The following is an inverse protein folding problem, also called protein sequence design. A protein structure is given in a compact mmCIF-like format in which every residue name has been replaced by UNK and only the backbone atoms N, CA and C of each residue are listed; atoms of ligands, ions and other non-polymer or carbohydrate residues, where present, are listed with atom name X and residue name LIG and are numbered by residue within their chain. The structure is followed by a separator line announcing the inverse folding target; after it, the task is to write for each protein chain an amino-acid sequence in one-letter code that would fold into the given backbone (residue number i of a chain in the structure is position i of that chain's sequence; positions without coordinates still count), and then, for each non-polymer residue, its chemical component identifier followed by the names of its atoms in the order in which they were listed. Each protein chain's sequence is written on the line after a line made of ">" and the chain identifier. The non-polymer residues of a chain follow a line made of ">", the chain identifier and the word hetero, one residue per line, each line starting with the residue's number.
data_IF_442919539414
#
_entry.id   IF_442919539414
#
_cell.length_a   1.000
_cell.length_b   1.000
_cell.length_c   1.000
_cell.angle_alpha   90.00
_cell.angle_beta   90.00
_cell.angle_gamma   90.00
#
_symmetry.space_group_name_H-M   'P 1'
#
loop_
_entity.id
_entity.type
_entity.pdbx_description
1 polymer ?
#
# COMPACT_ATOMS: atom_id res chain seq x y z
N UNK A 1 33.65 17.13 51.95
CA UNK A 1 33.66 16.85 50.25
C UNK A 1 32.49 15.97 49.78
N UNK A 2 31.81 16.72 49.81
CA UNK A 2 30.12 15.94 49.49
C UNK A 2 30.22 16.18 47.87
N UNK A 3 30.25 15.44 46.72
CA UNK A 3 29.92 15.57 45.20
C UNK A 3 30.40 14.33 44.65
N UNK A 4 28.71 13.41 44.95
CA UNK A 4 28.64 12.56 44.02
C UNK A 4 27.24 11.84 44.17
N UNK A 5 26.50 12.82 43.82
CA UNK A 5 24.91 12.05 43.73
C UNK A 5 24.03 12.80 42.56
N UNK A 6 24.80 13.75 41.68
CA UNK A 6 23.85 14.26 40.60
C UNK A 6 24.10 13.86 39.40
N UNK A 7 24.29 12.35 38.97
CA UNK A 7 24.82 12.33 37.78
C UNK A 7 23.96 10.83 37.06
N UNK A 8 22.69 10.57 37.84
CA UNK A 8 22.17 9.39 36.82
C UNK A 8 20.37 9.67 36.62
N UNK A 9 20.09 10.96 36.74
CA UNK A 9 18.72 11.50 36.48
C UNK A 9 18.62 11.90 34.74
N UNK A 10 19.57 12.79 34.41
CA UNK A 10 19.86 13.73 33.41
C UNK A 10 20.39 12.32 32.43
N UNK A 11 20.31 11.16 32.06
CA UNK A 11 20.84 10.56 31.18
C UNK A 11 19.61 9.51 30.62
N UNK A 12 19.10 9.81 31.82
CA UNK A 12 17.46 8.75 31.58
C UNK A 12 16.58 9.68 30.59
N UNK A 13 16.33 11.07 30.64
CA UNK A 13 15.67 11.81 29.96
C UNK A 13 15.79 12.13 28.65
N UNK A 14 17.48 11.67 28.44
CA UNK A 14 17.83 11.83 26.84
C UNK A 14 17.87 10.79 25.90
N UNK A 15 17.61 9.41 26.54
CA UNK A 15 17.83 7.99 26.19
C UNK A 15 15.74 7.54 25.84
N UNK A 16 14.65 8.44 26.56
CA UNK A 16 13.61 8.33 26.73
C UNK A 16 13.04 9.37 24.98
N UNK A 17 13.95 10.04 24.90
CA UNK A 17 13.57 11.28 23.63
C UNK A 17 13.91 10.29 22.30
N UNK A 18 14.87 10.02 22.32
CA UNK A 18 15.63 9.13 21.04
C UNK A 18 14.79 7.72 21.07
N UNK A 19 14.59 6.89 21.89
CA UNK A 19 13.54 5.99 21.82
C UNK A 19 12.11 6.47 20.99
N UNK A 20 11.83 7.45 21.47
CA UNK A 20 10.05 7.95 21.17
C UNK A 20 10.35 8.74 19.32
N UNK A 21 11.51 8.98 19.05
CA UNK A 21 11.46 9.40 17.82
C UNK A 21 11.58 8.49 16.70
N UNK A 22 12.11 7.05 17.20
CA UNK A 22 11.53 5.78 16.35
C UNK A 22 10.65 5.09 16.01
N UNK A 23 9.70 5.13 16.74
CA UNK A 23 8.07 5.01 16.68
C UNK A 23 7.78 5.46 15.67
N UNK A 24 7.29 4.55 14.60
CA UNK A 24 6.17 4.81 13.47
C UNK A 24 6.62 5.65 12.64
N UNK A 25 7.25 5.44 11.55
CA UNK A 25 7.31 5.50 10.25
C UNK A 25 7.66 4.01 9.62
N UNK A 26 6.85 2.60 9.83
CA UNK A 26 7.00 1.70 8.95
C UNK A 26 6.29 2.25 7.62
N UNK A 27 7.61 2.13 6.44
CA UNK A 27 7.13 2.20 5.65
C UNK A 27 6.32 1.16 4.54
N UNK A 28 4.83 1.72 4.06
CA UNK A 28 4.29 1.04 3.65
C UNK A 28 4.79 0.43 2.25
N UNK A 29 5.19 -0.69 1.88
CA UNK A 29 5.80 -1.35 0.92
C UNK A 29 4.85 -1.69 -0.57
N UNK A 30 5.25 -0.98 -1.59
CA UNK A 30 4.53 -0.53 -2.54
C UNK A 30 4.95 -1.58 -3.85
N UNK A 31 4.16 -2.31 -4.10
CA UNK A 31 4.25 -3.75 -5.14
C UNK A 31 4.26 -3.21 -6.91
N UNK A 32 5.04 -3.81 -7.26
CA UNK A 32 4.64 -4.39 -8.75
C UNK A 32 3.50 -5.10 -9.22
N UNK A 33 2.54 -4.76 -9.40
CA UNK A 33 1.14 -5.66 -10.06
C UNK A 33 1.21 -6.80 -10.69
N UNK A 34 1.45 -7.73 -10.59
CA UNK A 34 1.65 -9.28 -11.57
C UNK A 34 0.56 -9.87 -10.93
N UNK A 35 -0.07 -9.88 -12.41
CA UNK A 35 -1.38 -10.89 -12.82
C UNK A 35 -1.54 -12.07 -11.86
N UNK A 36 -0.10 -12.63 -11.76
CA UNK A 36 -0.19 -14.10 -11.15
C UNK A 36 0.32 -13.92 -9.47
N UNK A 37 0.00 -12.90 -9.15
CA UNK A 37 0.76 -12.93 -7.81
C UNK A 37 -0.19 -12.43 -6.54
N UNK A 38 -0.31 -13.60 -5.63
CA UNK A 38 -1.68 -13.27 -4.19
C UNK A 38 -1.17 -12.37 -3.09
N UNK A 39 -1.93 -11.31 -3.20
CA UNK A 39 -1.49 -10.38 -2.36
C UNK A 39 -1.94 -10.95 -0.79
N UNK A 40 -1.35 -11.21 0.28
CA UNK A 40 -1.59 -11.83 1.70
C UNK A 40 -1.58 -10.53 2.13
N UNK A 41 -2.90 -10.11 3.24
CA UNK A 41 -3.27 -9.00 4.05
C UNK A 41 -3.62 -9.34 4.94
N UNK A 42 -2.65 -8.79 5.87
CA UNK A 42 -3.60 -9.05 7.47
C UNK A 42 -3.77 -8.03 8.34
N UNK A 43 -4.59 -8.23 9.39
CA UNK A 43 -5.16 -7.59 10.39
C UNK A 43 -4.58 -6.49 11.38
N UNK A 44 -3.02 -7.01 10.76
CA UNK A 44 -2.34 -5.74 11.39
C UNK A 44 -2.28 -5.00 10.56
N UNK A 45 -1.87 -5.03 8.66
CA UNK A 45 -1.86 -4.40 7.77
C UNK A 45 -2.84 -4.45 6.58
N UNK A 46 -3.69 -3.45 6.94
CA UNK A 46 -4.94 -3.70 6.43
C UNK A 46 -4.91 -2.61 5.00
N UNK A 47 -3.28 -2.25 4.80
CA UNK A 47 -3.26 -1.06 4.03
C UNK A 47 -2.25 -1.57 2.75
N UNK A 48 -2.77 -1.94 1.01
CA UNK A 48 -1.77 -2.14 0.60
C UNK A 48 -1.96 -1.16 -0.88
N UNK A 49 -0.69 -0.87 -1.06
CA UNK A 49 -0.66 -0.37 -2.42
C UNK A 49 -0.06 -1.38 -3.50
N UNK A 50 -0.11 -0.95 -4.99
CA UNK A 50 0.23 -1.38 -5.82
C UNK A 50 0.47 -0.66 -6.75
N UNK A 51 2.00 -0.35 -7.76
CA UNK A 51 2.09 0.63 -8.69
C UNK A 51 1.64 -0.33 -10.47
N UNK A 52 1.34 0.47 -11.38
CA UNK A 52 0.90 -0.09 -12.55
C UNK A 52 1.85 1.20 -13.09
N UNK A 53 2.25 0.59 -13.94
CA UNK A 53 2.79 1.38 -15.78
C UNK A 53 1.66 2.12 -15.86
N UNK A 54 1.55 3.70 -16.54
CA UNK A 54 0.62 5.05 -16.83
C UNK A 54 1.35 5.53 -17.92
N UNK A 55 0.55 5.91 -18.78
CA UNK A 55 0.51 7.33 -19.94
C UNK A 55 -0.51 8.29 -19.57
N UNK A 56 -0.29 9.11 -18.58
CA UNK A 56 -2.22 9.61 -19.04
C UNK A 56 -1.34 10.78 -20.40
N UNK A 57 -0.36 11.43 -20.86
CA UNK A 57 -0.37 12.02 -22.15
C UNK A 57 -1.14 11.36 -23.26
N UNK A 58 -1.21 10.63 -23.49
CA UNK A 58 -1.75 9.41 -24.11
C UNK A 58 -3.67 9.28 -24.19
N UNK A 59 -3.89 10.05 -22.87
CA UNK A 59 -4.84 9.91 -22.59
C UNK A 59 -5.57 8.69 -21.97
N UNK A 60 -4.59 7.80 -21.69
CA UNK A 60 -5.25 6.26 -21.04
C UNK A 60 -4.97 6.54 -19.58
N UNK A 61 -5.88 6.12 -19.01
CA UNK A 61 -6.15 6.15 -17.08
C UNK A 61 -6.23 4.46 -16.76
N UNK A 62 -5.78 4.14 -15.92
CA UNK A 62 -6.18 2.85 -14.91
C UNK A 62 -7.78 3.62 -14.00
N UNK A 63 -8.63 2.91 -14.72
CA UNK A 63 -10.00 3.15 -13.81
C UNK A 63 -10.33 1.38 -12.91
N UNK A 64 -11.01 2.26 -11.67
CA UNK A 64 -11.56 0.76 -11.09
C UNK A 64 -12.78 0.55 -11.90
N UNK A 65 -12.82 -0.84 -12.12
CA UNK A 65 -14.22 -2.07 -13.18
C UNK A 65 -14.25 -2.62 -12.06
N UNK A 66 -14.07 -3.14 -10.83
CA UNK A 66 -14.77 -4.03 -9.67
C UNK A 66 -14.10 -4.16 -8.35
N UNK A 67 -14.29 -4.03 -7.42
CA UNK A 67 -14.25 -4.24 -6.11
C UNK A 67 -15.10 -4.96 -4.94
N UNK A 68 -14.71 -5.62 -4.00
CA UNK A 68 -16.04 -5.60 -2.89
C UNK A 68 -15.80 -4.88 -2.02
N UNK A 69 -16.94 -4.06 -2.15
CA UNK A 69 -17.55 -3.23 -1.18
C UNK A 69 -17.89 -3.70 0.35
N UNK A 70 -18.00 -4.88 0.68
CA UNK A 70 -18.38 -4.79 1.74
C UNK A 70 -17.04 -5.80 2.59
N UNK A 71 -15.79 -5.68 1.67
CA UNK A 71 -14.31 -6.14 2.64
C UNK A 71 -13.65 -4.73 2.50
N UNK A 72 -13.36 -3.60 1.35
CA UNK A 72 -12.74 -2.61 1.41
C UNK A 72 -13.81 -1.50 1.27
N UNK A 73 -12.86 -0.61 1.44
CA UNK A 73 -13.15 1.10 1.14
C UNK A 73 -12.99 1.07 0.00
N UNK A 74 -13.53 2.23 -0.68
CA UNK A 74 -13.13 2.40 -2.28
C UNK A 74 -12.10 2.77 -2.31
N UNK A 75 -11.02 2.06 -3.48
CA UNK A 75 -9.97 2.21 -3.52
C UNK A 75 -9.70 3.49 -4.26
N UNK A 76 -8.17 4.32 -3.35
CA UNK A 76 -7.64 5.31 -4.51
C UNK A 76 -6.45 5.28 -5.30
N UNK A 77 -7.01 6.22 -6.23
CA UNK A 77 -4.96 6.29 -7.34
C UNK A 77 -4.75 7.73 -7.09
N UNK A 78 -3.46 7.66 -7.22
CA UNK A 78 -2.46 8.75 -7.57
C UNK A 78 -1.38 8.24 -8.45
N UNK A 79 -1.25 9.33 -9.51
CA UNK A 79 -0.44 9.02 -10.60
C UNK A 79 0.88 10.16 -10.45
N UNK A 80 1.87 9.23 -10.51
CA UNK A 80 3.59 10.06 -9.91
C UNK A 80 4.14 9.70 -11.79
N UNK A 81 4.78 11.36 -11.98
CA UNK A 81 5.53 10.75 -13.50
C UNK A 81 6.67 10.41 -13.18
N UNK A 82 7.19 9.52 -14.17
CA UNK A 82 8.72 9.38 -14.29
C UNK A 82 9.91 10.61 -13.91
N UNK A 83 10.82 10.21 -13.19
CA UNK A 83 11.70 11.01 -13.53
C UNK A 83 12.22 10.81 -14.88
N UNK A 84 11.87 12.05 -15.50
CA UNK A 84 12.54 12.39 -16.54
C UNK A 84 12.54 13.74 -17.22
N UNK A 85 13.12 14.79 -17.67
CA UNK A 85 12.96 16.21 -18.43
C UNK A 85 11.80 16.05 -19.44
N UNK A 86 12.06 14.20 -19.97
CA UNK A 86 11.13 14.33 -21.59
C UNK A 86 9.10 15.18 -20.90
N UNK A 87 8.78 15.95 -21.98
CA UNK A 87 7.43 16.61 -21.82
C UNK A 87 6.45 15.01 -22.57
N UNK A 88 5.63 14.48 -21.76
CA UNK A 88 4.48 13.21 -22.02
C UNK A 88 5.32 11.72 -21.62
N UNK A 89 6.77 12.01 -21.41
CA UNK A 89 7.39 10.15 -20.46
C UNK A 89 6.38 10.19 -19.67
N UNK A 90 6.02 8.85 -19.78
CA UNK A 90 5.54 7.38 -18.95
C UNK A 90 5.82 7.71 -17.47
N UNK A 91 4.78 7.59 -16.14
CA UNK A 91 5.00 7.24 -14.88
C UNK A 91 4.56 6.21 -14.26
N UNK A 92 3.64 6.11 -13.27
CA UNK A 92 3.33 5.43 -12.66
C UNK A 92 1.93 5.54 -12.45
N UNK A 93 0.68 4.85 -12.05
CA UNK A 93 -0.31 5.24 -11.43
C UNK A 93 -0.37 4.18 -9.95
N UNK A 94 -0.08 4.67 -8.84
CA UNK A 94 -0.31 3.93 -7.78
C UNK A 94 -2.08 3.99 -7.35
N UNK A 95 -2.20 2.67 -6.69
CA UNK A 95 -3.59 2.37 -6.00
C UNK A 95 -3.37 1.75 -4.46
N UNK A 96 -4.40 2.32 -4.28
CA UNK A 96 -4.52 1.86 -2.27
C UNK A 96 -5.66 1.48 -2.08
N UNK A 97 -5.40 0.41 -1.70
CA UNK A 97 -6.44 -0.50 -0.97
C UNK A 97 -6.32 -1.08 0.22
N UNK A 98 -7.69 -0.41 0.92
CA UNK A 98 -8.09 -0.21 2.49
C UNK A 98 -9.08 -1.48 2.85
N UNK A 99 -8.40 -1.93 3.67
CA UNK A 99 -9.87 -3.39 4.14
C UNK A 99 -10.04 -2.90 5.17
N UNK A 100 -11.87 -2.79 5.45
CA UNK A 100 -12.62 -3.09 6.72
C UNK A 100 -11.84 -4.12 7.76
N UNK A 101 -11.99 -3.64 8.73
CA UNK A 101 -11.61 -4.71 9.87
C UNK A 101 -12.30 -5.47 10.26
N UNK A 102 -13.65 -5.70 9.80
CA UNK A 102 -14.51 -6.79 10.10
C UNK A 102 -14.06 -7.88 8.51
N UNK A 103 -13.24 -7.99 7.67
CA UNK A 103 -12.94 -8.26 6.61
C UNK A 103 -11.84 -9.50 7.16
N UNK A 104 -11.53 -9.22 7.99
CA UNK A 104 -10.56 -10.09 8.79
C UNK A 104 -11.11 -11.35 10.02
N UNK A 105 -12.41 -11.29 10.10
CA UNK A 105 -12.66 -12.09 10.79
C UNK A 105 -13.37 -13.71 10.50
N UNK A 106 -12.72 -13.41 9.36
CA UNK A 106 -12.80 -15.32 8.95
C UNK A 106 -11.88 -14.81 7.41
N UNK A 107 -11.64 -15.99 6.84
CA UNK A 107 -10.44 -16.05 5.42
C UNK A 107 -11.58 -15.48 4.74
N UNK A 108 -10.82 -14.51 3.86
CA UNK A 108 -11.36 -13.93 2.56
C UNK A 108 -10.33 -14.08 1.43
N UNK A 109 -11.03 -14.40 -0.15
CA UNK A 109 -10.73 -14.50 -0.95
C UNK A 109 -11.05 -13.45 -1.94
N UNK A 110 -10.71 -12.22 -2.11
CA UNK A 110 -11.21 -10.89 -3.30
C UNK A 110 -10.31 -10.77 -4.09
N UNK A 111 -11.00 -10.32 -5.41
CA UNK A 111 -10.08 -10.05 -6.73
C UNK A 111 -10.66 -8.67 -7.09
N UNK A 112 -9.81 -7.48 -7.50
CA UNK A 112 -10.20 -6.45 -7.72
C UNK A 112 -9.38 -6.24 -9.25
N UNK A 113 -10.61 -5.72 -10.13
CA UNK A 113 -10.13 -5.53 -11.48
C UNK A 113 -10.15 -3.76 -11.79
N UNK A 114 -8.58 -3.58 -12.46
CA UNK A 114 -8.18 -2.35 -13.24
C UNK A 114 -8.54 -2.82 -14.64
N UNK A 115 -9.06 -1.83 -15.45
CA UNK A 115 -9.08 -0.92 -16.79
C UNK A 115 -8.33 -0.10 -17.30
N UNK A 116 -7.08 -0.45 -18.01
CA UNK A 116 -6.28 0.86 -19.00
C UNK A 116 -7.23 1.03 -20.32
N UNK A 117 -7.79 2.18 -20.04
CA UNK A 117 -8.86 2.74 -20.92
C UNK A 117 -8.73 4.06 -21.00
N UNK A 118 -9.63 4.95 -22.20
CA UNK A 118 -9.63 6.52 -22.02
C UNK A 118 -11.00 6.20 -21.60
N UNK A 119 -11.46 7.16 -20.56
CA UNK A 119 -12.71 7.49 -20.05
C UNK A 119 -14.06 7.86 -20.94
N UNK A 120 -13.89 8.24 -22.40
CA UNK A 120 -14.65 9.06 -23.49
C UNK A 120 -14.86 7.79 -24.38
N UNK A 121 -13.84 6.81 -24.21
CA UNK A 121 -14.02 5.34 -25.23
C UNK A 121 -14.54 4.17 -24.69
N UNK A 122 -15.10 2.92 -25.13
CA UNK A 122 -15.32 1.78 -24.87
C UNK A 122 -14.23 0.33 -24.26
N UNK A 123 -13.36 1.23 -25.05
CA UNK A 123 -12.07 0.07 -25.46
C UNK A 123 -11.09 0.22 -24.55
N UNK A 124 -11.43 -1.17 -23.91
CA UNK A 124 -10.13 -1.72 -23.22
C UNK A 124 -8.60 -2.18 -23.35
N UNK A 125 -7.52 -1.34 -23.18
CA UNK A 125 -6.51 -2.08 -23.73
C UNK A 125 -6.12 -2.63 -22.91
N UNK A 126 -5.78 -2.60 -21.33
CA UNK A 126 -5.15 -3.94 -20.66
C UNK A 126 -6.13 -3.88 -19.18
N UNK A 127 -6.20 -4.77 -18.83
CA UNK A 127 -6.93 -5.56 -18.03
C UNK A 127 -5.84 -5.59 -16.59
N UNK A 128 -6.22 -5.40 -15.51
CA UNK A 128 -5.32 -6.00 -14.48
C UNK A 128 -6.19 -6.60 -13.51
N UNK A 129 -5.91 -7.67 -12.59
CA UNK A 129 -6.87 -8.37 -11.80
C UNK A 129 -5.33 -8.17 -10.34
N UNK A 130 -6.12 -8.11 -9.25
CA UNK A 130 -5.50 -8.09 -8.04
C UNK A 130 -5.87 -9.03 -7.72
N UNK A 131 -5.30 -10.02 -7.16
CA UNK A 131 -5.71 -11.03 -5.99
C UNK A 131 -5.55 -10.98 -4.90
N UNK A 132 -6.30 -11.10 -3.49
CA UNK A 132 -5.93 -10.71 -2.38
C UNK A 132 -6.45 -11.62 -1.51
N UNK A 133 -5.59 -12.40 -0.51
CA UNK A 133 -6.57 -13.28 0.29
C UNK A 133 -5.81 -12.53 1.82
N UNK A 134 -7.41 -12.33 2.70
CA UNK A 134 -7.46 -11.74 3.84
C UNK A 134 -7.08 -12.64 4.91
N UNK A 135 -6.27 -12.58 5.94
CA UNK A 135 -6.42 -13.19 7.51
C UNK A 135 -6.22 -12.12 8.57
N UNK A 136 -6.82 -13.44 9.21
CA UNK A 136 -6.50 -12.16 10.58
C UNK A 136 -5.45 -12.05 10.94
N UNK A 137 -4.13 -13.11 10.89
CA UNK A 137 -2.80 -12.74 11.39
C UNK A 137 -2.56 -13.12 13.04
N UNK A 138 -2.15 -14.71 12.56
CA UNK A 138 -0.97 -15.13 14.18
C UNK A 138 -0.51 -16.67 13.52
N UNK A 139 -0.85 -16.50 12.09
CA UNK A 139 -0.22 -18.03 11.49
C UNK A 139 0.84 -17.75 10.61
N UNK A 140 2.04 -18.17 10.55
CA UNK A 140 3.19 -18.30 9.78
C UNK A 140 3.99 -17.30 9.54
N UNK A 141 5.21 -16.71 10.64
CA UNK A 141 6.38 -16.74 10.53
C UNK A 141 6.91 -18.17 9.83
N UNK A 142 7.34 -17.74 8.44
CA UNK A 142 8.21 -18.37 7.65
C UNK A 142 9.93 -18.06 7.19
N UNK A 143 10.06 -17.44 8.34
CA UNK A 143 11.61 -17.40 8.00
C UNK A 143 12.28 -18.94 7.90
N UNK A 144 12.08 -19.91 6.95
CA UNK A 144 12.67 -20.18 6.44
C UNK A 144 13.36 -20.30 5.14
#
# INVERSE_FOLDING_TARGET
>A
MKKQLFSRCAQAFVWCFLWLITMNARSEEIKYADPNEIIVVTAAHREVAIRLPANPSTGYLWMLHSYDKSLMETPVSEYIPGRTDKIGAPGVSIWRFKFKARAFQSLHKTTVILQYQRPWEQTVVKKQRVHFILRRGSDVDLSR
#
